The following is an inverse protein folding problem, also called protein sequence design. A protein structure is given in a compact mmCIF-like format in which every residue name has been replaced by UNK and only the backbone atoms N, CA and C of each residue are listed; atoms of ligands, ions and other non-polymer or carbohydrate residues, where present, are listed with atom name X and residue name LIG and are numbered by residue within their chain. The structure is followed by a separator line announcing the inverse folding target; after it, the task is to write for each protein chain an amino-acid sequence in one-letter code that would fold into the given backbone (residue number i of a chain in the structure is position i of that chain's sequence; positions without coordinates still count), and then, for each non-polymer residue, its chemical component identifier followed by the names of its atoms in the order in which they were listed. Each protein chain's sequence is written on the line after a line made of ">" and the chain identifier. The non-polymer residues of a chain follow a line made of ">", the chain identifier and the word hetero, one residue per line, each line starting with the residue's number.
data_IF_457915746161
#
_entry.id   IF_457915746161
#
_cell.length_a   1.000
_cell.length_b   1.000
_cell.length_c   1.000
_cell.angle_alpha   90.00
_cell.angle_beta   90.00
_cell.angle_gamma   90.00
#
_symmetry.space_group_name_H-M   'P 1'
#
loop_
_entity.id
_entity.type
_entity.pdbx_description
1 polymer ?
#
# COMPACT_ATOMS: atom_id res chain seq x y z
N UNK A 1 -11.33 -17.80 -0.50
CA UNK A 1 -11.34 -16.42 -0.63
C UNK A 1 -10.29 -16.32 -1.34
N UNK A 2 -10.09 -16.37 -2.48
CA UNK A 2 -8.54 -16.20 -3.27
C UNK A 2 -8.23 -15.01 -3.57
N UNK A 3 -7.48 -14.30 -3.26
CA UNK A 3 -6.96 -12.78 -3.60
C UNK A 3 -5.38 -12.94 -2.97
N UNK A 4 -4.57 -13.88 -3.34
CA UNK A 4 -3.18 -13.87 -3.44
C UNK A 4 -2.52 -13.97 -4.40
N UNK A 5 -3.15 -14.06 -5.37
CA UNK A 5 -1.94 -14.66 -6.66
C UNK A 5 -2.32 -13.63 -7.80
N UNK A 6 -1.26 -12.87 -8.46
CA UNK A 6 -0.76 -12.34 -9.47
C UNK A 6 -0.29 -11.20 -9.81
N UNK A 7 0.07 -10.12 -8.79
CA UNK A 7 0.76 -9.26 -8.85
C UNK A 7 1.55 -8.87 -7.72
N UNK A 8 2.87 -9.51 -8.02
CA UNK A 8 4.11 -8.53 -7.24
C UNK A 8 3.92 -8.83 -5.43
N UNK A 9 4.00 -10.36 -5.09
CA UNK A 9 4.66 -10.38 -4.07
C UNK A 9 6.08 -9.76 -3.53
N UNK A 10 6.87 -9.72 -4.06
CA UNK A 10 8.13 -8.47 -4.48
C UNK A 10 8.10 -7.33 -4.45
N UNK A 11 6.87 -6.77 -5.05
CA UNK A 11 6.48 -5.26 -4.88
C UNK A 11 5.90 -4.59 -3.92
N UNK A 12 4.65 -5.33 -3.69
CA UNK A 12 3.55 -5.26 -2.16
C UNK A 12 5.19 -5.33 -1.14
N UNK A 13 6.05 -6.00 -1.12
CA UNK A 13 6.26 -6.08 0.63
C UNK A 13 7.14 -4.90 1.40
N UNK A 14 7.42 -3.98 0.64
CA UNK A 14 7.71 -2.29 1.19
C UNK A 14 6.45 -1.37 1.34
N UNK A 15 5.63 -1.62 0.63
CA UNK A 15 4.37 -0.55 0.50
C UNK A 15 3.73 -0.38 1.69
N UNK A 16 3.60 -1.68 2.45
CA UNK A 16 2.55 -1.46 3.52
C UNK A 16 3.74 -0.38 4.56
N UNK A 17 4.76 -0.92 4.84
CA UNK A 17 5.92 -0.09 5.95
C UNK A 17 5.79 1.22 5.60
N UNK A 18 6.17 1.74 3.95
CA UNK A 18 6.08 2.67 3.63
C UNK A 18 4.70 3.72 3.89
N UNK A 19 3.45 2.97 3.50
CA UNK A 19 1.89 3.61 4.08
C UNK A 19 2.10 3.78 5.68
N UNK A 20 2.65 2.98 6.63
CA UNK A 20 2.39 3.28 7.91
C UNK A 20 3.27 4.56 8.13
N UNK A 21 4.38 4.27 7.89
CA UNK A 21 5.38 5.83 8.05
C UNK A 21 4.78 7.04 8.03
N UNK A 22 3.84 6.90 6.35
CA UNK A 22 3.21 8.14 5.59
C UNK A 22 1.97 8.87 6.71
N UNK A 23 1.34 7.45 7.34
CA UNK A 23 0.45 7.71 8.20
C UNK A 23 0.93 7.77 9.52
N UNK A 24 2.05 7.58 9.60
CA UNK A 24 2.52 7.48 11.72
C UNK A 24 2.49 9.30 12.19
N UNK A 25 2.40 10.26 11.12
CA UNK A 25 2.13 12.09 11.77
C UNK A 25 3.37 12.03 12.44
N UNK A 26 4.81 11.36 12.14
CA UNK A 26 6.29 11.56 12.61
C UNK A 26 5.74 10.90 14.18
N UNK A 27 5.38 9.94 14.12
CA UNK A 27 5.17 9.03 15.16
C UNK A 27 4.58 9.34 16.18
N UNK A 28 3.66 10.15 16.47
CA UNK A 28 2.23 10.98 16.46
C UNK A 28 1.12 9.72 16.59
N UNK A 29 0.99 8.91 15.75
CA UNK A 29 0.41 7.79 15.49
C UNK A 29 0.48 6.82 16.48
N UNK A 30 1.86 6.65 17.47
CA UNK A 30 1.87 5.85 18.83
C UNK A 30 2.99 4.71 17.86
N UNK A 31 3.63 4.35 16.90
CA UNK A 31 4.68 4.13 16.27
C UNK A 31 5.59 4.23 15.69
N UNK A 32 6.78 4.45 15.93
CA UNK A 32 8.02 5.16 14.79
C UNK A 32 8.21 4.69 13.33
N UNK A 33 8.77 5.49 12.54
CA UNK A 33 9.13 4.84 11.46
C UNK A 33 9.93 3.74 11.71
N UNK A 34 9.12 2.49 10.70
CA UNK A 34 9.68 1.60 10.39
C UNK A 34 10.77 1.38 9.01
N UNK A 35 11.67 0.37 9.50
CA UNK A 35 12.35 0.36 7.94
C UNK A 35 11.86 0.12 6.91
N UNK A 36 11.94 0.15 6.03
CA UNK A 36 11.43 -0.27 4.31
C UNK A 36 12.23 -1.52 3.89
N UNK A 37 12.29 -2.72 4.78
CA UNK A 37 13.20 -3.85 4.25
C UNK A 37 12.28 -4.48 3.56
N UNK A 38 10.52 -4.49 3.48
CA UNK A 38 9.94 -5.11 2.49
C UNK A 38 9.58 -6.61 3.53
N UNK A 39 10.35 -6.96 5.34
CA UNK A 39 9.93 -7.83 6.04
C UNK A 39 9.09 -7.36 7.03
N UNK A 40 7.80 -8.52 6.97
CA UNK A 40 6.82 -8.47 7.96
C UNK A 40 7.04 -8.55 9.18
N UNK A 41 7.97 -8.21 10.16
CA UNK A 41 8.13 -8.12 11.12
C UNK A 41 7.52 -8.35 12.25
N UNK A 42 7.71 -8.62 13.67
CA UNK A 42 6.70 -8.01 14.68
C UNK A 42 7.09 -6.64 14.82
N UNK A 43 7.96 -5.45 14.28
CA UNK A 43 7.40 -4.30 14.60
C UNK A 43 6.29 -3.32 13.42
N UNK A 44 6.27 -4.09 11.84
CA UNK A 44 5.67 -4.11 11.30
C UNK A 44 4.37 -4.29 11.82
N UNK A 45 4.06 -5.73 11.78
CA UNK A 45 2.62 -5.57 12.85
C UNK A 45 2.17 -4.91 13.79
N UNK A 46 2.65 -4.89 15.36
CA UNK A 46 2.81 -3.55 15.92
C UNK A 46 2.46 -2.53 15.47
N UNK A 47 3.04 -1.78 14.47
CA UNK A 47 2.38 -0.11 14.13
C UNK A 47 1.20 -0.68 13.37
N UNK A 48 0.89 -1.47 12.33
CA UNK A 48 -0.74 -1.92 11.74
C UNK A 48 -1.45 -1.98 12.84
N UNK A 49 -1.39 -2.84 13.98
CA UNK A 49 -2.12 -3.00 15.21
C UNK A 49 -2.73 -1.74 15.43
N UNK A 50 -1.34 -0.92 15.84
CA UNK A 50 -1.73 0.32 16.66
C UNK A 50 -2.24 1.64 15.52
N UNK A 51 -2.04 1.03 14.38
CA UNK A 51 -2.67 1.94 13.18
C UNK A 51 -4.57 2.27 13.19
N UNK A 52 -4.72 0.56 12.90
CA UNK A 52 -5.95 -0.06 13.09
C UNK A 52 -6.93 0.42 14.68
N UNK A 53 -6.07 0.35 15.57
CA UNK A 53 -6.78 0.89 16.97
C UNK A 53 -6.99 1.90 16.60
N UNK A 54 -5.97 2.66 16.39
CA UNK A 54 -6.26 4.51 16.40
C UNK A 54 -7.23 4.95 15.68
N UNK A 55 -7.28 4.58 14.59
CA UNK A 55 -7.90 5.54 13.36
C UNK A 55 -9.34 4.13 12.63
N UNK A 56 -9.36 2.92 13.79
CA UNK A 56 -10.68 2.22 13.51
C UNK A 56 -11.23 1.76 11.87
N UNK A 57 -12.17 1.78 11.59
CA UNK A 57 -12.30 1.22 10.22
C UNK A 57 -12.54 2.38 9.29
N UNK A 58 -12.60 3.59 9.64
CA UNK A 58 -11.78 4.62 8.34
C UNK A 58 -10.46 4.72 8.45
N UNK A 59 -10.03 4.65 9.03
CA UNK A 59 -8.44 4.42 8.98
C UNK A 59 -8.13 2.76 7.79
N UNK A 60 -8.44 2.33 7.73
CA UNK A 60 -8.50 0.23 7.27
C UNK A 60 -9.01 1.31 5.57
N UNK A 61 -9.68 2.01 5.61
CA UNK A 61 -9.87 2.48 4.04
C UNK A 61 -9.08 3.60 3.33
N UNK A 62 -8.49 4.29 4.45
CA UNK A 62 -7.17 5.18 4.42
C UNK A 62 -5.98 4.51 4.07
N UNK A 63 -5.58 3.38 4.57
CA UNK A 63 -4.46 2.50 4.63
C UNK A 63 -4.51 1.80 3.40
N UNK A 64 -5.83 1.37 3.09
CA UNK A 64 -6.04 0.77 1.23
C UNK A 64 -5.63 1.83 0.31
N UNK A 65 -6.60 2.89 0.38
CA UNK A 65 -5.95 4.09 -0.67
C UNK A 65 -4.77 4.65 -1.22
N UNK A 66 -3.94 4.49 0.25
CA UNK A 66 -2.46 5.05 0.21
C UNK A 66 -1.76 4.05 -0.52
N UNK A 67 -2.18 2.69 -0.16
CA UNK A 67 -1.59 1.22 -0.47
C UNK A 67 -2.15 1.03 -2.24
N UNK A 68 -3.38 1.65 -2.47
CA UNK A 68 -3.98 1.82 -3.93
C UNK A 68 -3.57 2.86 -5.30
N UNK A 69 -2.93 3.92 -4.30
CA UNK A 69 -2.08 4.91 -4.56
C UNK A 69 -1.10 4.86 -5.48
N UNK A 70 0.29 4.27 -4.27
CA UNK A 70 1.48 3.42 -4.50
C UNK A 70 1.10 2.52 -5.27
N UNK A 71 0.64 1.83 -6.05
CA UNK A 71 0.50 0.84 -6.75
C UNK A 71 0.32 1.30 -8.21
N UNK A 72 -0.83 2.33 -8.27
CA UNK A 72 -0.84 3.02 -9.59
C UNK A 72 0.05 3.93 -10.02
N UNK A 73 0.71 4.85 -9.02
CA UNK A 73 1.90 5.12 -9.05
C UNK A 73 2.94 4.29 -10.23
N UNK A 74 3.33 3.21 -10.02
CA UNK A 74 3.86 2.29 -10.32
C UNK A 74 3.45 1.64 -11.66
N UNK A 75 2.26 1.32 -11.53
CA UNK A 75 1.86 1.25 -13.03
C UNK A 75 2.02 2.47 -13.74
N UNK A 76 1.33 3.83 -13.91
CA UNK A 76 1.58 5.09 -14.84
C UNK A 76 3.58 4.53 -14.81
N UNK A 77 4.41 4.29 -14.12
CA UNK A 77 6.12 4.18 -14.42
C UNK A 77 5.89 2.91 -15.25
N UNK A 78 5.49 2.18 -15.34
CA UNK A 78 5.56 1.04 -15.93
C UNK A 78 4.81 1.62 -17.84
N UNK A 79 3.26 2.21 -17.60
CA UNK A 79 2.77 2.50 -18.82
C UNK A 79 3.84 3.46 -19.72
N UNK A 80 4.68 4.52 -18.93
CA UNK A 80 5.56 5.30 -19.31
C UNK A 80 6.70 4.53 -20.04
N UNK A 81 7.26 3.66 -19.46
CA UNK A 81 8.45 3.27 -20.50
C UNK A 81 7.93 1.81 -21.54
N UNK A 82 6.84 1.29 -21.13
CA UNK A 82 5.85 0.42 -22.13
C UNK A 82 4.54 0.56 -22.61
N UNK A 83 4.38 1.22 -23.69
CA UNK A 83 3.31 1.13 -24.05
C UNK A 83 2.48 0.28 -24.41
N UNK A 84 2.50 -0.86 -24.36
CA UNK A 84 2.00 -2.05 -24.70
C UNK A 84 1.22 -1.85 -23.55
N UNK A 85 1.44 -1.86 -21.91
CA UNK A 85 0.90 -1.74 -21.03
C UNK A 85 -0.14 -0.80 -20.83
N UNK A 86 -0.92 0.19 -21.56
CA UNK A 86 -1.79 1.20 -21.75
C UNK A 86 -3.16 0.60 -21.86
N UNK A 87 -3.30 -0.70 -22.52
CA UNK A 87 -4.58 -1.32 -22.54
C UNK A 87 -5.01 -2.19 -20.97
N UNK A 88 -3.75 -2.59 -20.20
CA UNK A 88 -4.56 -3.24 -18.95
C UNK A 88 -4.08 -1.68 -17.93
N UNK A 89 -3.89 -0.55 -18.00
CA UNK A 89 -4.00 0.23 -16.71
C UNK A 89 -5.52 1.32 -16.81
N UNK A 90 -5.91 1.00 -17.81
CA UNK A 90 -7.07 1.76 -18.14
C UNK A 90 -8.30 0.51 -16.88
N UNK A 91 -8.08 -0.79 -16.85
CA UNK A 91 -9.03 -1.75 -16.29
C UNK A 91 -8.44 -1.77 -15.32
N UNK A 92 -7.16 -1.68 -14.89
CA UNK A 92 -6.64 -1.41 -13.63
C UNK A 92 -7.17 -0.21 -12.50
N UNK A 93 -7.02 0.84 -13.24
CA UNK A 93 -7.92 2.18 -12.29
C UNK A 93 -9.42 1.93 -12.03
N UNK A 94 -10.31 1.34 -13.06
CA UNK A 94 -11.34 1.70 -12.84
C UNK A 94 -11.81 0.33 -12.13
N UNK A 95 -10.88 -0.65 -11.84
CA UNK A 95 -11.48 -1.68 -10.99
C UNK A 95 -10.96 -1.43 -9.41
N UNK A 96 -9.58 -0.70 -9.10
CA UNK A 96 -9.27 -0.49 -7.68
C UNK A 96 -9.08 0.87 -7.55
N UNK A 97 -9.26 2.16 -8.09
CA UNK A 97 -9.79 3.27 -7.33
C UNK A 97 -11.25 3.61 -7.41
N UNK A 98 -11.73 3.18 -6.47
CA UNK A 98 -12.96 3.06 -6.47
C UNK A 98 -13.26 4.77 -5.61
N UNK A 99 -13.68 5.83 -6.12
CA UNK A 99 -14.25 6.85 -5.18
C UNK A 99 -15.09 6.92 -4.14
#
# INVERSE_FOLDING_TARGET
>A
MDTGVNCGTSFAKPLLQRALNLLNNQGKAGYADLEVDGVYGAETLGALKTYLAKRGKEGEKVLVRVLNIMQGQRYIEICERNKSQEQFFYGWIANRVVI
#
